data_IF_569097939451
#
_entry.id   IF_569097939451
#
_cell.length_a   1.000
_cell.length_b   1.000
_cell.length_c   1.000
_cell.angle_alpha   90.00
_cell.angle_beta   90.00
_cell.angle_gamma   90.00
#
_symmetry.space_group_name_H-M   'P 1'
#
loop_
_entity.id
_entity.type
_entity.pdbx_description
1 polymer ?
#
# COMPACT_ATOMS: atom_id res chain seq x y z
N UNK A 1 -73.98 -12.20 6.04
CA UNK A 1 -72.76 -12.87 5.04
C UNK A 1 -71.72 -11.92 5.64
N UNK A 2 -70.55 -12.78 5.33
CA UNK A 2 -69.05 -12.96 5.62
C UNK A 2 -68.50 -11.75 5.36
N UNK A 3 -67.91 -10.59 5.95
CA UNK A 3 -66.91 -9.35 5.31
C UNK A 3 -65.46 -10.72 5.01
N UNK A 4 -64.78 -10.08 4.14
CA UNK A 4 -63.38 -10.41 4.56
C UNK A 4 -62.43 -9.01 4.79
N UNK A 5 -61.62 -9.29 5.87
CA UNK A 5 -60.70 -8.19 6.76
C UNK A 5 -59.63 -8.79 5.83
N UNK A 6 -59.04 -7.42 4.29
CA UNK A 6 -57.79 -7.68 4.15
C UNK A 6 -56.48 -7.44 5.41
N UNK A 7 -55.84 -8.54 5.35
CA UNK A 7 -54.38 -8.30 6.64
C UNK A 7 -53.48 -8.54 5.47
N UNK A 8 -53.27 -7.10 5.40
CA UNK A 8 -51.90 -6.68 4.59
C UNK A 8 -50.51 -7.22 5.42
N UNK A 9 -50.27 -7.91 4.96
CA UNK A 9 -48.86 -8.63 5.68
C UNK A 9 -47.83 -7.53 5.11
N UNK A 10 -47.16 -6.85 6.26
CA UNK A 10 -45.65 -5.95 6.12
C UNK A 10 -44.73 -6.74 6.33
N UNK A 11 -43.99 -7.67 5.50
CA UNK A 11 -42.67 -8.34 5.28
C UNK A 11 -41.38 -6.91 5.85
N UNK A 12 -41.46 -7.54 6.96
CA UNK A 12 -39.96 -6.30 7.33
C UNK A 12 -38.92 -7.15 7.10
N UNK A 13 -38.15 -6.72 5.56
CA UNK A 13 -37.24 -6.96 5.27
C UNK A 13 -35.67 -6.48 6.47
N UNK A 14 -35.67 -7.51 7.53
CA UNK A 14 -33.87 -7.01 7.99
C UNK A 14 -33.16 -7.26 7.93
N UNK A 15 -32.82 -6.51 6.40
CA UNK A 15 -31.07 -6.12 5.85
C UNK A 15 -30.37 -6.31 6.63
N UNK A 16 -30.00 -7.22 7.56
CA UNK A 16 -28.63 -7.10 8.30
C UNK A 16 -27.74 -6.81 7.73
N UNK A 17 -27.26 -5.62 7.81
CA UNK A 17 -26.19 -4.81 7.44
C UNK A 17 -24.49 -5.47 7.92
N UNK A 18 -24.55 -7.06 7.39
CA UNK A 18 -23.19 -7.18 7.69
C UNK A 18 -22.16 -6.80 7.09
N UNK A 19 -21.63 -5.63 7.56
CA UNK A 19 -20.43 -5.03 6.90
C UNK A 19 -19.41 -6.56 6.44
N UNK A 20 -19.17 -6.09 5.17
CA UNK A 20 -18.07 -6.95 4.64
C UNK A 20 -16.82 -7.48 5.59
N UNK A 21 -16.18 -8.05 6.03
CA UNK A 21 -14.31 -7.60 7.03
C UNK A 21 -13.69 -6.94 6.32
N UNK A 22 -12.61 -6.53 6.41
CA UNK A 22 -11.39 -5.93 5.75
C UNK A 22 -11.01 -6.86 5.35
N UNK A 23 -10.11 -6.91 3.69
CA UNK A 23 -9.40 -8.01 3.55
C UNK A 23 -7.95 -8.09 4.46
N UNK A 24 -7.23 -9.69 3.99
CA UNK A 24 -6.92 -10.28 5.07
C UNK A 24 -5.37 -9.43 5.07
N UNK A 25 -4.93 -8.54 5.58
CA UNK A 25 -3.48 -8.27 5.52
C UNK A 25 -3.51 -6.45 4.94
N UNK A 26 -5.12 -6.21 5.26
CA UNK A 26 -5.04 -4.95 4.74
C UNK A 26 -6.16 -4.31 6.19
N UNK A 27 -6.16 -4.68 7.09
CA UNK A 27 -7.00 -4.44 8.34
C UNK A 27 -6.49 -3.19 9.07
N UNK A 28 -5.37 -2.70 9.13
CA UNK A 28 -4.61 -1.76 9.47
C UNK A 28 -3.46 -1.21 8.48
N UNK A 29 -2.63 0.02 9.12
CA UNK A 29 -1.41 0.48 8.09
C UNK A 29 -0.43 -0.19 8.40
N UNK A 30 -0.54 -0.77 10.08
CA UNK A 30 0.77 -1.75 10.08
C UNK A 30 0.77 -3.35 9.31
N UNK A 31 -0.43 -3.91 9.18
CA UNK A 31 -0.54 -4.91 8.20
C UNK A 31 -0.43 -4.92 7.49
N UNK A 32 -0.77 -3.60 6.19
CA UNK A 32 -0.44 -3.49 5.37
C UNK A 32 0.90 -2.78 4.86
N UNK A 33 1.31 -2.48 5.80
CA UNK A 33 3.52 -2.63 5.71
C UNK A 33 3.78 -4.23 5.60
N UNK A 34 2.90 -4.76 6.49
CA UNK A 34 3.66 -6.41 6.62
C UNK A 34 3.39 -6.57 5.38
N UNK A 35 2.16 -6.93 4.70
CA UNK A 35 1.63 -7.48 3.30
C UNK A 35 2.75 -6.75 2.93
N UNK A 36 3.14 -5.42 2.51
CA UNK A 36 4.29 -4.92 1.81
C UNK A 36 5.70 -5.76 1.92
N UNK A 37 6.12 -6.21 3.53
CA UNK A 37 7.59 -6.52 3.29
C UNK A 37 7.60 -8.21 3.21
N UNK A 38 6.64 -8.83 3.65
CA UNK A 38 6.49 -10.05 2.96
C UNK A 38 6.17 -10.17 1.40
N UNK A 39 5.81 -9.55 0.76
CA UNK A 39 5.45 -9.36 -1.26
C UNK A 39 7.02 -9.29 -1.21
N UNK A 40 8.41 -8.63 -0.28
CA UNK A 40 9.65 -8.64 -0.52
C UNK A 40 10.76 -9.48 0.18
N UNK A 41 9.71 -10.44 0.96
CA UNK A 41 10.36 -11.46 1.47
C UNK A 41 11.22 -11.18 3.20
N UNK A 42 11.10 -9.71 3.41
CA UNK A 42 11.69 -8.94 4.43
C UNK A 42 11.19 -9.03 5.83
N UNK A 43 9.88 -9.45 5.94
CA UNK A 43 9.29 -9.72 6.85
C UNK A 43 9.98 -10.28 8.16
N UNK A 44 10.74 -11.19 8.42
CA UNK A 44 11.43 -11.61 8.92
C UNK A 44 13.04 -11.23 9.36
N UNK A 45 13.32 -10.59 7.93
CA UNK A 45 14.92 -9.93 8.37
C UNK A 45 15.46 -8.88 9.78
N UNK A 46 16.47 -9.26 10.13
CA UNK A 46 16.60 -7.94 11.15
C UNK A 46 17.14 -6.61 10.20
N UNK A 47 16.43 -5.53 11.23
CA UNK A 47 16.80 -4.03 10.99
C UNK A 47 18.21 -4.08 10.44
N UNK A 48 18.99 -4.34 11.00
CA UNK A 48 20.54 -4.26 10.78
C UNK A 48 20.85 -4.97 9.50
N UNK A 49 20.52 -6.04 9.47
CA UNK A 49 20.42 -6.39 7.67
C UNK A 49 19.80 -5.69 6.73
N UNK A 50 18.51 -5.31 6.98
CA UNK A 50 18.23 -4.14 6.23
C UNK A 50 19.11 -3.17 5.62
N UNK A 51 19.69 -2.70 6.66
CA UNK A 51 20.12 -0.86 6.66
C UNK A 51 21.73 -1.70 6.18
N UNK A 52 22.24 -2.68 6.31
CA UNK A 52 23.66 -2.95 5.83
C UNK A 52 23.09 -3.16 3.84
N UNK A 53 21.95 -3.94 3.87
CA UNK A 53 21.57 -4.13 2.36
C UNK A 53 21.50 -2.58 1.61
N UNK A 54 20.81 -2.15 2.13
CA UNK A 54 20.41 -0.48 1.72
C UNK A 54 21.75 0.10 1.67
N UNK A 55 22.73 0.22 2.42
CA UNK A 55 23.73 0.81 2.40
C UNK A 55 24.67 0.38 1.16
N UNK A 56 25.06 -0.86 0.92
CA UNK A 56 25.31 -1.69 -0.08
C UNK A 56 24.76 -1.04 -1.27
N UNK A 57 23.73 -0.56 -1.31
CA UNK A 57 23.09 -0.70 -2.75
C UNK A 57 22.55 -1.51 -2.85
N UNK A 58 22.05 -2.95 -2.37
CA UNK A 58 21.71 -4.46 -2.51
C UNK A 58 20.64 -4.14 -3.52
N UNK A 59 19.98 -4.87 -4.14
CA UNK A 59 18.36 -5.15 -4.49
C UNK A 59 18.05 -5.88 -3.61
N UNK A 60 16.66 -5.52 -3.19
CA UNK A 60 15.67 -6.67 -2.63
C UNK A 60 14.63 -7.10 -3.98
N UNK A 61 14.61 -8.10 -3.94
CA UNK A 61 13.90 -9.19 -5.04
C UNK A 61 11.95 -9.24 -4.68
N UNK A 62 11.69 -8.82 -5.21
CA UNK A 62 10.31 -8.54 -5.17
C UNK A 62 9.78 -10.17 -6.00
N UNK A 63 9.33 -11.27 -4.33
CA UNK A 63 8.54 -12.06 -4.50
C UNK A 63 7.20 -12.67 -4.88
N UNK A 64 6.35 -11.50 -4.38
CA UNK A 64 5.10 -11.53 -4.59
C UNK A 64 4.38 -10.47 -5.37
N UNK A 65 5.14 -10.69 -6.27
CA UNK A 65 4.35 -9.35 -7.43
C UNK A 65 2.62 -8.70 -7.43
N UNK A 66 1.60 -9.67 -6.88
CA UNK A 66 0.55 -9.56 -6.85
C UNK A 66 0.01 -8.91 -5.36
N UNK A 67 0.70 -9.13 -4.52
CA UNK A 67 0.67 -9.09 -3.28
C UNK A 67 1.32 -7.36 -3.12
N UNK A 68 2.31 -7.39 -3.84
CA UNK A 68 3.22 -6.00 -3.52
C UNK A 68 1.85 -4.86 -4.15
N UNK A 69 1.47 -5.35 -5.57
CA UNK A 69 -0.14 -4.23 -6.54
C UNK A 69 -0.61 -3.92 -5.28
N UNK A 70 -0.98 -5.43 -4.55
CA UNK A 70 -2.47 -4.69 -3.68
C UNK A 70 -2.27 -4.13 -2.63
N UNK A 71 -0.97 -3.97 -2.07
CA UNK A 71 -0.45 -2.66 -1.49
C UNK A 71 -1.22 -1.45 -1.39
N UNK A 72 -1.11 -1.11 -2.92
CA UNK A 72 -1.29 0.26 -3.34
C UNK A 72 -2.63 0.29 -3.91
N UNK A 73 -3.05 1.41 -3.33
CA UNK A 73 -4.45 2.66 -3.92
C UNK A 73 -4.83 2.95 -5.35
N UNK A 74 -3.70 3.16 -5.48
CA UNK A 74 -3.77 4.10 -6.70
C UNK A 74 -2.75 3.51 -8.17
N UNK A 75 -2.22 1.67 -8.08
CA UNK A 75 -1.77 1.51 -8.82
C UNK A 75 -2.51 1.56 -10.30
N UNK A 76 -1.39 2.03 -11.20
CA UNK A 76 -1.96 2.07 -12.58
C UNK A 76 -0.67 1.37 -13.38
N UNK A 77 0.38 0.06 -13.21
CA UNK A 77 0.91 -0.61 -13.77
C UNK A 77 2.17 -0.92 -13.74
N UNK A 78 3.31 -1.17 -14.39
CA UNK A 78 4.56 -1.34 -14.48
C UNK A 78 5.48 0.10 -14.22
N UNK A 79 4.67 0.99 -14.91
CA UNK A 79 5.52 2.31 -14.47
C UNK A 79 5.30 3.04 -13.65
N UNK A 80 4.91 2.24 -12.55
CA UNK A 80 4.43 2.51 -11.35
C UNK A 80 5.63 1.70 -9.71
N UNK A 81 6.27 0.87 -10.77
CA UNK A 81 7.33 -0.35 -10.22
C UNK A 81 8.45 0.01 -9.33
N UNK A 82 8.82 1.28 -9.91
CA UNK A 82 9.64 2.11 -9.06
C UNK A 82 9.65 3.18 -7.75
N UNK A 83 7.87 3.51 -8.20
CA UNK A 83 7.23 4.28 -7.13
C UNK A 83 7.01 3.34 -5.97
N UNK A 84 6.47 2.35 -6.06
CA UNK A 84 6.55 1.35 -4.48
C UNK A 84 7.66 1.25 -4.10
N UNK A 85 8.82 0.36 -5.04
CA UNK A 85 10.56 0.31 -4.60
C UNK A 85 10.82 1.34 -3.97
N UNK A 86 10.79 2.86 -4.22
CA UNK A 86 11.23 3.87 -3.41
C UNK A 86 10.11 3.86 -1.93
N UNK A 87 8.87 3.83 -1.77
CA UNK A 87 8.27 3.34 -0.78
C UNK A 87 8.58 2.88 0.04
N UNK A 88 8.94 1.42 -0.44
CA UNK A 88 9.40 0.00 0.15
C UNK A 88 10.78 0.10 0.54
N UNK A 89 11.34 1.43 0.02
CA UNK A 89 13.29 1.45 0.38
C UNK A 89 13.19 2.67 1.74
N UNK A 90 11.87 3.55 1.64
CA UNK A 90 11.42 4.65 2.85
C UNK A 90 11.22 3.34 4.12
N UNK A 91 10.26 2.76 3.79
CA UNK A 91 9.58 2.03 4.90
C UNK A 91 10.88 0.67 5.58
N UNK A 92 11.39 -0.07 4.90
CA UNK A 92 12.34 -0.97 5.24
C UNK A 92 13.55 -0.11 6.14
N UNK A 93 14.28 1.42 5.77
CA UNK A 93 15.39 1.69 6.31
C UNK A 93 15.34 1.85 7.57
N UNK A 94 14.22 1.97 8.49
CA UNK A 94 13.66 1.74 9.76
C UNK A 94 12.07 0.87 9.96
N UNK A 95 12.25 -0.53 9.45
CA UNK A 95 11.45 -1.47 9.63
C UNK A 95 10.52 -1.55 11.31
N UNK A 96 11.76 -1.43 11.73
CA UNK A 96 11.44 -1.93 13.49
C UNK A 96 11.16 -0.70 13.90
N UNK A 97 10.96 0.42 13.53
CA UNK A 97 11.25 1.67 14.12
C UNK A 97 10.41 2.84 13.65
N UNK A 98 9.16 1.99 12.99
CA UNK A 98 7.76 3.09 12.05
C UNK A 98 7.07 3.75 13.36
N UNK A 99 6.95 4.95 12.76
CA UNK A 99 5.95 5.27 13.41
C UNK A 99 4.36 5.51 12.84
N UNK A 100 3.03 5.63 12.82
CA UNK A 100 2.27 6.07 12.19
C UNK A 100 1.43 6.89 12.82
N UNK A 101 1.33 7.69 12.42
CA UNK A 101 0.25 8.83 12.79
C UNK A 101 -1.37 9.06 12.40
N UNK A 102 -2.54 8.71 13.06
CA UNK A 102 -3.67 8.19 12.58
C UNK A 102 -4.84 9.63 12.22
N UNK A 103 -5.11 9.93 11.40
CA UNK A 103 -5.34 10.97 11.12
C UNK A 103 -7.16 10.62 10.37
N UNK A 104 -8.11 10.29 11.20
CA UNK A 104 -9.35 9.85 10.77
C UNK A 104 -9.40 8.63 9.41
N UNK A 105 -9.17 8.82 8.46
CA UNK A 105 -9.25 7.71 7.32
C UNK A 105 -8.16 7.57 6.55
N UNK A 106 -6.87 8.43 6.96
CA UNK A 106 -5.56 8.26 6.62
C UNK A 106 -4.26 8.81 7.72
N UNK A 107 -3.79 7.28 7.01
CA UNK A 107 -2.14 7.13 7.99
C UNK A 107 -0.91 8.00 7.49
N UNK A 108 -0.32 8.45 8.29
CA UNK A 108 1.27 8.94 7.92
C UNK A 108 2.26 8.02 8.60
N UNK A 109 3.07 7.55 8.01
CA UNK A 109 4.12 6.41 8.20
C UNK A 109 5.18 7.33 7.90
N UNK A 110 6.46 6.93 8.87
CA UNK A 110 8.11 7.36 8.92
C UNK A 110 8.83 6.61 9.76
N UNK A 111 9.48 6.22 9.48
CA UNK A 111 10.85 5.67 10.37
C UNK A 111 10.79 6.62 11.08
N UNK A 112 11.58 6.34 12.61
CA UNK A 112 11.38 7.38 13.62
C UNK A 112 12.82 7.87 13.84
N UNK A 113 13.80 7.62 12.67
CA UNK A 113 15.14 7.95 12.48
C UNK A 113 15.03 8.87 11.19
N UNK A 114 14.19 9.00 10.21
CA UNK A 114 13.88 9.93 9.59
C UNK A 114 14.34 10.99 9.53
N UNK A 115 14.85 11.89 8.43
CA UNK A 115 14.78 13.57 8.61
C UNK A 115 13.24 13.66 8.48
N UNK A 116 12.40 15.30 9.26
CA UNK A 116 11.39 15.21 9.34
C UNK A 116 11.25 15.81 7.35
N UNK A 117 12.33 16.22 7.14
CA UNK A 117 12.09 16.70 5.52
C UNK A 117 11.76 15.70 4.63
N UNK A 118 12.01 14.17 4.94
CA UNK A 118 11.11 13.36 4.23
C UNK A 118 9.85 13.20 4.03
N UNK A 119 9.38 13.61 2.83
CA UNK A 119 7.82 13.27 2.37
C UNK A 119 7.52 11.50 3.06
N UNK A 120 6.46 11.76 4.50
CA UNK A 120 6.07 10.63 4.75
C UNK A 120 5.23 9.66 3.77
N UNK A 121 5.13 8.14 4.17
CA UNK A 121 4.21 7.05 3.48
C UNK A 121 3.36 7.31 4.19
N UNK A 122 2.04 7.40 2.75
CA UNK A 122 0.91 7.92 3.17
C UNK A 122 -0.34 6.58 2.52
N UNK A 123 -0.95 5.93 3.52
CA UNK A 123 -1.67 5.19 3.78
C UNK A 123 -3.34 5.55 3.42
N UNK A 124 -4.08 5.30 3.01
CA UNK A 124 -5.61 5.70 3.06
C UNK A 124 -6.29 4.37 3.05
N UNK A 125 -7.58 4.58 3.64
CA UNK A 125 -8.39 3.67 4.25
C UNK A 125 -9.40 3.77 2.94
N UNK A 126 -9.62 2.53 2.01
CA UNK A 126 -10.67 2.32 0.87
C UNK A 126 -11.30 1.24 1.03
N UNK A 127 -12.62 1.05 0.88
CA UNK A 127 -13.54 -0.61 1.12
C UNK A 127 -12.96 -0.75 2.14
N UNK A 128 -13.11 -0.87 3.42
CA UNK A 128 -12.09 -0.96 4.59
C UNK A 128 -10.68 -1.22 4.54
N UNK A 129 -10.17 -1.40 3.46
CA UNK A 129 -8.62 -2.05 3.06
C UNK A 129 -7.71 -1.01 3.25
N UNK A 130 -6.41 -0.31 4.12
CA UNK A 130 -5.81 0.39 4.20
C UNK A 130 -5.11 0.04 2.63
N UNK A 131 -4.68 0.67 2.10
CA UNK A 131 -3.53 1.10 1.44
C UNK A 131 -3.02 2.06 1.19
N UNK A 132 -1.40 2.07 0.41
CA UNK A 132 -0.55 2.95 0.23
C UNK A 132 -0.97 3.73 -1.09
N UNK A 133 -1.10 5.13 -1.12
CA UNK A 133 -1.03 6.72 -1.80
C UNK A 133 0.23 6.68 -2.27
N UNK A 134 0.46 5.98 -3.45
CA UNK A 134 1.49 6.13 -4.40
C UNK A 134 1.56 7.77 -4.61
N UNK A 135 0.85 8.69 -5.38
CA UNK A 135 1.25 9.67 -5.32
C UNK A 135 0.62 10.67 -4.13
N UNK A 136 0.57 10.64 -3.28
CA UNK A 136 1.22 11.43 -1.93
C UNK A 136 2.31 10.67 -1.23
N UNK A 137 3.02 9.58 -1.02
CA UNK A 137 3.93 9.12 -0.47
C UNK A 137 4.79 9.46 -0.73
N UNK A 138 5.22 9.76 -2.79
CA UNK A 138 6.22 9.84 -3.61
C UNK A 138 6.27 11.54 -3.94
N UNK A 139 7.41 12.15 -3.71
CA UNK A 139 7.30 13.42 -3.85
C UNK A 139 7.36 13.96 -5.03
N UNK A 140 6.64 14.63 -5.86
CA UNK A 140 6.44 15.02 -7.33
C UNK A 140 8.13 14.55 -8.75
N UNK A 141 8.56 15.39 -7.82
CA UNK A 141 9.89 15.74 -8.42
C UNK A 141 10.83 14.34 -8.40
N UNK A 142 10.54 13.42 -7.20
CA UNK A 142 11.50 12.03 -7.36
C UNK A 142 10.03 10.98 -8.31
N UNK A 143 8.80 11.42 -8.52
CA UNK A 143 7.59 10.62 -9.79
C UNK A 143 8.47 11.11 -11.12
N UNK A 144 8.30 12.15 -11.41
CA UNK A 144 8.92 12.54 -12.26
C UNK A 144 10.56 11.81 -13.30
N UNK A 145 10.82 11.63 -11.90
CA UNK A 145 13.01 11.49 -12.59
C UNK A 145 12.34 9.60 -13.00
N UNK A 146 11.77 8.84 -12.08
CA UNK A 146 11.12 7.93 -12.16
C UNK A 146 10.14 6.88 -13.13
N UNK A 147 9.36 7.89 -13.76
CA UNK A 147 8.64 7.79 -14.84
C UNK A 147 10.25 8.02 -16.15
N UNK A 148 10.57 9.44 -16.01
CA UNK A 148 11.68 9.22 -17.06
C UNK A 148 12.69 8.24 -17.62
N UNK A 149 13.00 7.54 -16.27
CA UNK A 149 13.73 6.29 -16.50
C UNK A 149 13.09 5.17 -16.87
N UNK A 150 11.70 4.53 -16.42
CA UNK A 150 10.98 3.68 -17.22
C UNK A 150 10.52 4.12 -18.99
N UNK A 151 10.50 5.28 -18.93
CA UNK A 151 10.30 5.80 -20.65
C UNK A 151 11.56 5.51 -21.02
N UNK A 152 12.93 6.17 -21.03
CA UNK A 152 13.79 6.01 -21.47
C UNK A 152 14.57 3.95 -21.68
N UNK A 153 14.03 3.46 -20.61
CA UNK A 153 14.63 1.95 -20.83
C UNK A 153 13.78 1.14 -21.92
N UNK A 154 12.41 1.61 -21.84
CA UNK A 154 11.61 0.99 -22.90
C UNK A 154 11.78 1.56 -24.45
N UNK A 155 11.90 2.77 -24.30
CA UNK A 155 12.21 2.89 -25.66
C UNK A 155 13.59 1.90 -25.98
N UNK A 156 14.56 2.34 -25.27
CA UNK A 156 15.95 1.41 -25.47
C UNK A 156 15.45 -0.18 -26.09
N UNK A 157 14.49 -0.92 -24.88
CA UNK A 157 13.92 -1.89 -25.17
C UNK A 157 13.38 -2.41 -27.10
N UNK A 158 12.78 -1.03 -27.19
CA UNK A 158 12.01 -1.15 -28.72
C UNK A 158 13.26 -1.40 -29.47
N UNK A 159 13.69 -0.43 -29.39
CA UNK A 159 15.68 -0.10 -30.41
C UNK A 159 16.12 -1.30 -30.53
N UNK A 160 15.93 -2.09 -29.86
CA UNK A 160 17.13 -3.65 -29.72
C UNK A 160 16.17 -4.75 -30.00
N UNK A 161 14.66 -4.36 -30.85
CA UNK A 161 13.87 -5.69 -31.25
C UNK A 161 13.95 -4.96 -32.38
#
# INVERSE_FOLDING_TARGET
MRLPTLAALAVLLISSCKSEPAPTGFESPSATIDSLFRAYGVQGMPQDEARRRLQAHERFELLDSKLFRSCFSDWQGEHDQALGGFVFGQLVAGKDELKIELEGETAEVRAASASVELTPVVLIKQDRAWRIDLRKSVPPQVRQSLYEVYRRARRAERKAR
#
